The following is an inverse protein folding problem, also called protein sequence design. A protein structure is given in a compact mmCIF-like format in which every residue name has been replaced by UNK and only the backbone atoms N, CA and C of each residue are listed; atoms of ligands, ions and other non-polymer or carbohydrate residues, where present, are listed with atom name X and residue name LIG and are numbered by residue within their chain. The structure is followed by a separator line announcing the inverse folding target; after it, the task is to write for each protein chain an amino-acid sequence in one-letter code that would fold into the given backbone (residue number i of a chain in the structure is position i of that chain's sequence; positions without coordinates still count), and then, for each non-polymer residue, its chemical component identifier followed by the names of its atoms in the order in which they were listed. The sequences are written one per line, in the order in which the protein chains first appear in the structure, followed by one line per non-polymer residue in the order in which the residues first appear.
data_IF_101888904960
#
_entry.id   IF_101888904960
#
_cell.length_a   1.000
_cell.length_b   1.000
_cell.length_c   1.000
_cell.angle_alpha   90.00
_cell.angle_beta   90.00
_cell.angle_gamma   90.00
#
_symmetry.space_group_name_H-M   'P 1'
#
loop_
_entity.id
_entity.type
_entity.pdbx_description
1 polymer ?
#
# COMPACT_ATOMS: atom_id res chain seq x y z
N UNK A 1 25.01 -50.36 4.11
CA UNK A 1 23.39 -49.88 3.26
C UNK A 1 23.37 -48.81 4.04
N UNK A 2 22.88 -49.39 5.72
CA UNK A 2 21.97 -47.98 6.41
C UNK A 2 23.19 -46.68 6.19
N UNK A 3 24.37 -46.79 5.85
CA UNK A 3 24.58 -45.21 6.25
C UNK A 3 24.09 -44.21 4.36
N UNK A 4 24.41 -45.01 3.44
CA UNK A 4 23.89 -44.74 2.44
C UNK A 4 22.26 -44.39 2.43
N UNK A 5 21.43 -44.99 2.77
CA UNK A 5 20.17 -44.65 3.13
C UNK A 5 19.43 -43.81 3.54
N UNK A 6 20.74 -43.03 4.88
CA UNK A 6 20.49 -42.11 5.74
C UNK A 6 20.73 -40.82 5.36
N UNK A 7 21.87 -41.21 4.07
CA UNK A 7 22.39 -39.67 3.45
C UNK A 7 21.58 -39.37 2.06
N UNK A 8 20.71 -40.41 1.31
CA UNK A 8 19.78 -39.95 0.52
C UNK A 8 18.58 -39.50 1.07
N UNK A 9 18.17 -39.98 2.60
CA UNK A 9 16.83 -39.75 2.72
C UNK A 9 16.97 -37.82 3.37
N UNK A 10 18.22 -37.61 3.92
CA UNK A 10 18.71 -36.36 4.60
C UNK A 10 18.52 -35.45 3.22
N UNK A 11 19.06 -35.88 2.06
CA UNK A 11 19.50 -34.83 1.16
C UNK A 11 17.57 -34.87 0.28
N UNK A 12 17.10 -35.95 0.52
CA UNK A 12 15.81 -35.77 -0.16
C UNK A 12 15.19 -35.07 0.68
N UNK A 13 15.01 -34.69 2.00
CA UNK A 13 14.07 -34.17 3.08
C UNK A 13 14.69 -32.75 2.67
N UNK A 14 16.09 -32.18 2.23
CA UNK A 14 16.61 -30.84 1.77
C UNK A 14 16.26 -30.18 1.15
N UNK A 15 15.92 -30.91 -0.39
CA UNK A 15 15.66 -30.92 -1.51
C UNK A 15 14.23 -30.33 -1.78
N UNK A 16 12.88 -31.38 -0.64
CA UNK A 16 12.24 -30.63 -0.65
C UNK A 16 11.70 -29.54 0.09
N UNK A 17 12.46 -29.00 0.84
CA UNK A 17 12.20 -27.95 1.74
C UNK A 17 12.60 -26.67 0.81
N UNK A 18 13.91 -26.68 -0.26
CA UNK A 18 13.80 -25.26 -0.74
C UNK A 18 13.04 -25.56 -2.00
N UNK A 19 12.85 -26.44 -2.40
CA UNK A 19 11.37 -26.83 -3.36
C UNK A 19 10.12 -25.64 -3.04
N UNK A 20 9.99 -25.59 -2.13
CA UNK A 20 8.66 -24.98 -1.51
C UNK A 20 9.25 -23.40 -0.51
N UNK A 21 10.39 -23.11 -1.05
CA UNK A 21 10.43 -21.44 -0.05
C UNK A 21 10.28 -20.90 -1.20
N UNK A 22 9.50 -19.38 -0.76
CA UNK A 22 9.19 -18.20 -1.62
C UNK A 22 9.73 -17.98 -1.38
N UNK A 23 10.58 -16.65 -2.41
CA UNK A 23 11.33 -15.51 -1.71
C UNK A 23 10.53 -14.38 -1.42
N UNK A 24 10.65 -13.95 -0.30
CA UNK A 24 9.70 -12.56 0.45
C UNK A 24 10.18 -11.67 -0.71
N UNK A 25 9.12 -10.67 -1.21
CA UNK A 25 9.02 -10.00 -1.97
C UNK A 25 9.35 -8.63 -1.36
N UNK A 26 11.05 -8.44 -1.58
CA UNK A 26 12.06 -7.81 -1.08
C UNK A 26 11.37 -5.97 -0.98
N UNK A 27 10.38 -5.60 -2.23
CA UNK A 27 10.45 -4.55 -1.95
C UNK A 27 9.24 -3.57 -2.99
N UNK A 28 8.97 -2.65 -3.16
CA UNK A 28 8.18 -2.00 -3.77
C UNK A 28 6.61 -2.42 -3.93
N UNK A 29 6.37 -3.28 -3.00
CA UNK A 29 4.56 -3.19 -2.86
C UNK A 29 4.23 -2.26 -2.00
N UNK A 30 5.21 -1.61 -0.80
CA UNK A 30 3.99 -0.33 -0.67
C UNK A 30 4.84 0.81 -1.06
N UNK A 31 5.90 0.82 -1.72
CA UNK A 31 6.71 1.77 -2.01
C UNK A 31 6.25 3.62 -1.80
N UNK A 32 4.93 3.35 -2.58
CA UNK A 32 4.31 4.63 -2.55
C UNK A 32 2.66 4.68 -1.79
N UNK A 33 2.88 3.95 -1.00
CA UNK A 33 1.67 3.74 0.04
C UNK A 33 1.37 5.02 1.12
N UNK A 34 2.37 6.02 0.95
CA UNK A 34 2.03 7.31 1.65
C UNK A 34 0.74 7.87 0.48
N UNK A 35 0.94 8.01 -0.85
CA UNK A 35 -0.55 8.34 -1.21
C UNK A 35 -1.91 7.62 -0.92
N UNK A 36 -1.84 6.60 0.00
CA UNK A 36 -3.02 5.94 0.25
C UNK A 36 -3.56 6.78 1.19
N UNK A 37 -2.46 8.01 1.83
CA UNK A 37 -2.49 8.36 3.34
C UNK A 37 -3.61 9.68 3.06
N UNK A 38 -4.71 9.46 3.76
CA UNK A 38 -5.38 10.89 4.31
C UNK A 38 -4.43 12.44 4.00
N UNK A 39 -4.84 12.87 2.93
CA UNK A 39 -4.00 14.24 3.02
C UNK A 39 -4.92 15.42 3.05
N UNK A 40 -5.86 15.86 4.29
CA UNK A 40 -6.28 16.33 5.31
C UNK A 40 -6.73 15.96 6.47
N UNK A 41 -6.92 16.56 7.60
CA UNK A 41 -7.78 16.25 8.58
C UNK A 41 -9.17 16.24 8.44
N UNK A 42 -9.62 16.61 7.55
CA UNK A 42 -11.22 16.74 7.03
C UNK A 42 -11.12 15.76 6.35
N UNK A 43 -10.76 15.04 5.43
CA UNK A 43 -10.93 13.75 4.80
C UNK A 43 -10.57 12.46 5.81
N UNK A 44 -9.61 12.90 6.86
CA UNK A 44 -9.61 11.84 7.56
C UNK A 44 -10.57 11.39 8.50
N UNK A 45 -11.37 12.67 9.04
CA UNK A 45 -12.54 12.42 9.36
C UNK A 45 -14.15 12.01 8.86
N UNK A 46 -13.58 11.69 7.83
CA UNK A 46 -14.47 11.17 6.50
C UNK A 46 -14.01 9.80 6.19
N UNK A 47 -12.79 8.86 6.94
CA UNK A 47 -12.53 8.17 6.91
C UNK A 47 -11.62 7.50 5.84
N UNK A 48 -11.12 8.38 5.50
CA UNK A 48 -9.55 8.34 4.62
C UNK A 48 -9.92 8.62 3.28
N UNK A 49 -11.02 8.63 2.40
CA UNK A 49 -11.24 8.61 1.07
C UNK A 49 -12.42 9.49 1.11
N UNK A 50 -12.84 10.70 0.32
CA UNK A 50 -13.70 11.23 -0.18
C UNK A 50 -14.33 12.04 -1.31
N UNK A 51 -13.76 11.15 -2.46
CA UNK A 51 -13.86 11.58 -3.97
C UNK A 51 -15.05 12.52 -4.27
N UNK A 52 -16.16 12.67 -3.49
CA UNK A 52 -16.99 12.84 -4.70
C UNK A 52 -17.75 13.95 -2.90
N UNK A 53 -17.44 14.70 -2.54
CA UNK A 53 -18.01 15.46 -1.53
C UNK A 53 -17.93 16.60 -2.01
N UNK A 54 -19.17 17.58 -1.79
CA UNK A 54 -19.77 18.53 -2.64
C UNK A 54 -18.99 19.39 -1.37
N UNK A 55 -18.50 19.14 -0.61
CA UNK A 55 -18.20 20.43 0.81
C UNK A 55 -17.50 21.84 0.31
N UNK A 56 -17.53 22.60 0.98
CA UNK A 56 -16.65 23.83 0.55
C UNK A 56 -15.30 23.97 1.30
N UNK A 57 -14.38 22.53 0.40
CA UNK A 57 -12.81 22.20 1.13
C UNK A 57 -11.96 22.34 0.06
N UNK A 58 -10.95 23.06 0.19
CA UNK A 58 -10.01 22.66 -1.08
C UNK A 58 -8.90 21.90 -1.40
N UNK A 59 -8.93 21.09 0.17
CA UNK A 59 -8.74 20.13 0.58
C UNK A 59 -8.97 18.18 -0.05
N UNK A 60 -9.95 18.94 -0.87
CA UNK A 60 -10.64 17.50 -1.21
C UNK A 60 -10.12 17.42 -3.27
N UNK A 61 -9.62 18.84 -3.54
CA UNK A 61 -9.46 18.83 -4.74
C UNK A 61 -7.90 17.58 -5.12
N UNK A 62 -7.38 17.77 -3.79
CA UNK A 62 -6.33 16.81 -3.86
C UNK A 62 -6.90 15.04 -4.15
N UNK A 63 -7.95 14.89 -3.62
CA UNK A 63 -8.31 13.43 -4.32
C UNK A 63 -8.82 13.06 -5.27
N UNK A 64 -9.86 14.74 -6.23
CA UNK A 64 -10.40 14.40 -7.34
C UNK A 64 -10.01 16.03 -7.57
N UNK A 65 -9.73 16.23 -8.65
CA UNK A 65 -9.21 17.78 -9.29
C UNK A 65 -10.53 18.08 -10.06
N UNK A 66 -11.75 17.58 -10.52
CA UNK A 66 -12.87 17.13 -10.86
C UNK A 66 -13.56 18.39 -9.64
N UNK A 67 -13.39 18.12 -8.56
CA UNK A 67 -14.22 18.92 -7.45
C UNK A 67 -14.00 20.62 -7.70
N UNK A 68 -12.48 20.72 -8.34
CA UNK A 68 -11.90 22.45 -8.29
C UNK A 68 -13.12 23.18 -8.88
N UNK A 69 -13.58 23.93 -8.11
CA UNK A 69 -14.51 25.93 -8.83
C UNK A 69 -13.92 26.73 -8.60
N UNK A 70 -14.48 27.73 -9.31
CA UNK A 70 -14.30 29.33 -9.48
C UNK A 70 -14.09 29.70 -8.00
N UNK A 71 -14.43 29.53 -6.91
CA UNK A 71 -14.60 29.72 -5.33
C UNK A 71 -13.47 29.45 -4.68
N UNK A 72 -12.86 28.62 -4.92
CA UNK A 72 -11.39 27.72 -4.63
C UNK A 72 -10.57 29.13 -5.10
N UNK A 73 -10.58 29.57 -5.92
CA UNK A 73 -9.58 31.00 -5.95
C UNK A 73 -8.67 31.81 -4.62
N UNK A 74 -7.68 31.77 -4.60
CA UNK A 74 -6.89 32.22 -3.00
C UNK A 74 -6.94 31.47 -2.18
N UNK A 75 -7.81 30.39 -2.19
CA UNK A 75 -8.03 29.50 -0.78
C UNK A 75 -6.55 28.53 -0.96
N UNK A 76 -5.96 28.87 0.04
CA UNK A 76 -4.97 27.68 0.91
C UNK A 76 -5.33 26.70 2.17
N UNK A 77 -5.21 25.68 2.00
CA UNK A 77 -5.09 24.29 2.62
C UNK A 77 -3.75 24.51 3.48
N UNK A 78 -4.02 24.49 4.70
CA UNK A 78 -2.41 23.83 5.45
C UNK A 78 -2.60 22.65 6.20
N UNK A 79 -1.85 21.63 6.49
CA UNK A 79 -1.95 20.11 7.25
C UNK A 79 -1.28 20.54 8.10
#
# INVERSE_FOLDING_TARGET
MSRFFRLAAGLALTLSAAATANAQVTGGQNAFEYLRMSNSPHVSALGGFAPANPDNDVSLTLQNPGLLKPSYHNQLSVN
#
